data_IF_409912039105
#
_entry.id   IF_409912039105
#
_cell.length_a   1.000
_cell.length_b   1.000
_cell.length_c   1.000
_cell.angle_alpha   90.00
_cell.angle_beta   90.00
_cell.angle_gamma   90.00
#
_symmetry.space_group_name_H-M   'P 1'
#
loop_
_entity.id
_entity.type
_entity.pdbx_description
1 polymer ?
#
# COMPACT_ATOMS: atom_id res chain seq x y z
N UNK A 1 12.28 -27.68 28.90
CA UNK A 1 11.37 -26.66 28.03
C UNK A 1 12.57 -26.87 26.52
N UNK A 2 12.13 -27.88 25.34
CA UNK A 2 13.03 -27.90 24.17
C UNK A 2 13.45 -26.37 23.86
N UNK A 3 14.71 -25.82 23.69
CA UNK A 3 15.05 -24.65 23.36
C UNK A 3 15.18 -25.43 21.96
N UNK A 4 14.21 -25.09 20.72
CA UNK A 4 14.63 -25.43 19.52
C UNK A 4 15.80 -23.74 19.45
N UNK A 5 16.87 -24.20 19.18
CA UNK A 5 18.00 -23.42 18.70
C UNK A 5 17.24 -22.74 17.14
N UNK A 6 16.95 -21.00 17.76
CA UNK A 6 16.18 -20.21 17.03
C UNK A 6 16.95 -19.38 16.13
N UNK A 7 17.42 -20.32 14.74
CA UNK A 7 18.24 -20.14 14.05
C UNK A 7 17.50 -18.58 12.95
N UNK A 8 18.49 -17.60 12.64
CA UNK A 8 18.14 -16.82 11.77
C UNK A 8 17.08 -17.09 9.93
N UNK A 9 17.42 -18.46 9.62
CA UNK A 9 16.52 -18.79 8.73
C UNK A 9 15.05 -19.40 9.27
N UNK A 10 14.97 -19.83 10.70
CA UNK A 10 13.70 -20.21 10.88
C UNK A 10 12.92 -19.12 11.87
N UNK A 11 13.40 -18.05 12.10
CA UNK A 11 12.76 -16.47 12.28
C UNK A 11 12.31 -16.31 10.69
N UNK A 12 13.29 -16.17 9.98
CA UNK A 12 13.19 -16.08 8.69
C UNK A 12 11.90 -15.85 7.81
N UNK A 13 11.54 -17.45 8.26
CA UNK A 13 10.41 -18.30 7.60
C UNK A 13 9.23 -18.70 8.29
N UNK A 14 9.23 -18.31 9.84
CA UNK A 14 7.88 -18.66 10.65
C UNK A 14 7.50 -17.24 11.07
N UNK A 15 8.06 -16.41 11.22
CA UNK A 15 7.98 -14.89 11.88
C UNK A 15 8.07 -13.57 10.53
N UNK A 16 9.25 -13.81 9.99
CA UNK A 16 9.52 -13.07 8.93
C UNK A 16 8.28 -13.37 7.96
N UNK A 17 8.51 -14.84 7.20
CA UNK A 17 7.18 -14.79 5.88
C UNK A 17 6.39 -15.59 6.67
N UNK A 18 6.12 -16.11 7.51
CA UNK A 18 4.51 -16.41 8.24
C UNK A 18 4.51 -17.99 7.49
N UNK A 19 5.52 -18.40 6.48
CA UNK A 19 5.61 -19.82 5.64
C UNK A 19 5.68 -20.85 6.33
N UNK A 20 4.75 -21.82 6.21
CA UNK A 20 5.08 -23.42 6.65
C UNK A 20 5.82 -23.77 6.23
N UNK A 21 6.64 -24.89 6.35
CA UNK A 21 7.44 -25.91 5.71
C UNK A 21 7.51 -26.07 4.92
N UNK A 22 6.13 -26.95 4.99
CA UNK A 22 5.19 -27.21 3.35
C UNK A 22 5.03 -26.09 2.39
N UNK A 23 4.34 -24.99 2.56
CA UNK A 23 4.43 -23.95 1.58
C UNK A 23 5.68 -23.69 1.24
N UNK A 24 6.73 -23.36 2.11
CA UNK A 24 8.11 -23.37 1.95
C UNK A 24 8.69 -23.91 0.32
N UNK A 25 8.68 -25.42 0.78
CA UNK A 25 9.08 -26.33 -0.10
C UNK A 25 8.49 -26.28 -1.29
N UNK A 26 7.20 -25.86 -1.56
CA UNK A 26 6.56 -26.02 -2.88
C UNK A 26 6.30 -24.86 -3.09
N UNK A 27 6.59 -23.76 -2.75
CA UNK A 27 7.26 -22.16 -3.16
C UNK A 27 8.36 -21.87 -3.98
N UNK A 28 9.71 -23.04 -2.85
CA UNK A 28 10.74 -22.94 -3.69
C UNK A 28 11.46 -24.12 -4.60
N UNK A 29 10.19 -24.85 -4.79
CA UNK A 29 10.50 -25.90 -5.67
C UNK A 29 11.40 -27.43 -4.67
N UNK A 30 11.39 -27.00 -3.74
CA UNK A 30 12.49 -28.21 -2.45
C UNK A 30 12.05 -28.98 -1.66
N UNK A 31 12.46 -29.99 -1.28
CA UNK A 31 12.13 -31.08 -0.53
C UNK A 31 12.35 -30.90 1.10
N UNK A 32 11.07 -31.50 1.59
CA UNK A 32 10.93 -30.58 2.82
C UNK A 32 12.19 -30.64 3.83
N UNK A 33 12.89 -31.97 3.25
CA UNK A 33 14.29 -32.00 4.52
C UNK A 33 15.52 -31.05 3.70
N UNK A 34 15.24 -30.55 2.72
CA UNK A 34 16.08 -29.20 2.60
C UNK A 34 15.62 -27.88 3.51
N UNK A 35 14.47 -27.71 3.07
CA UNK A 35 13.64 -26.76 4.70
C UNK A 35 14.04 -26.74 5.84
N UNK A 36 14.07 -28.54 6.35
CA UNK A 36 14.37 -28.70 7.80
C UNK A 36 15.97 -28.19 7.75
N UNK A 37 16.10 -28.58 7.07
CA UNK A 37 17.70 -28.20 7.05
C UNK A 37 18.09 -26.55 7.08
N UNK A 38 17.68 -26.07 6.47
CA UNK A 38 17.53 -24.57 6.35
C UNK A 38 17.09 -23.94 7.60
N UNK A 39 16.32 -24.21 8.59
CA UNK A 39 15.77 -24.42 9.84
C UNK A 39 16.84 -24.44 10.68
N UNK A 40 18.03 -25.50 10.58
CA UNK A 40 19.06 -25.97 11.47
C UNK A 40 20.05 -24.90 11.02
N UNK A 41 19.93 -24.46 10.55
CA UNK A 41 21.03 -23.01 10.10
C UNK A 41 21.92 -23.24 8.51
N UNK A 42 21.46 -24.42 7.88
CA UNK A 42 21.98 -24.22 6.79
C UNK A 42 21.79 -23.06 5.75
N UNK A 43 22.42 -22.44 4.91
CA UNK A 43 22.23 -21.11 4.14
C UNK A 43 21.02 -21.55 3.50
N UNK A 44 20.15 -20.24 3.45
CA UNK A 44 18.86 -20.39 1.96
C UNK A 44 19.35 -19.74 0.63
N UNK A 45 19.22 -20.62 -0.30
CA UNK A 45 19.24 -20.01 -1.55
C UNK A 45 19.10 -18.30 -1.77
N UNK A 46 19.81 -17.22 -2.63
CA UNK A 46 19.50 -16.26 -2.36
C UNK A 46 17.57 -16.25 -3.35
N UNK A 47 18.09 -17.00 -4.50
CA UNK A 47 16.71 -17.22 -5.12
C UNK A 47 15.20 -17.69 -4.23
N UNK A 48 15.89 -18.52 -3.26
CA UNK A 48 14.60 -18.82 -2.38
C UNK A 48 14.18 -18.14 -1.33
N UNK A 49 15.20 -17.21 -0.99
CA UNK A 49 15.22 -15.87 0.01
C UNK A 49 14.19 -15.29 -0.43
N UNK A 50 14.43 -15.00 -2.10
CA UNK A 50 13.62 -13.72 -2.55
C UNK A 50 12.05 -14.11 -2.67
N UNK A 51 12.34 -15.50 -3.57
CA UNK A 51 10.71 -15.84 -3.33
C UNK A 51 9.78 -15.88 -2.34
N UNK A 52 9.96 -16.22 -1.72
CA UNK A 52 9.43 -16.02 -0.21
C UNK A 52 9.13 -14.89 0.25
N UNK A 53 10.21 -13.68 0.13
CA UNK A 53 9.58 -12.50 0.06
C UNK A 53 8.28 -11.80 -0.89
N UNK A 54 8.72 -12.40 -2.08
CA UNK A 54 7.75 -12.22 -2.94
C UNK A 54 6.20 -12.67 -2.86
N UNK A 55 6.38 -14.21 -2.23
CA UNK A 55 5.35 -14.62 -2.00
C UNK A 55 4.45 -14.29 -0.84
N UNK A 56 5.14 -13.85 0.37
CA UNK A 56 4.16 -12.98 0.92
C UNK A 56 4.40 -11.34 0.86
N UNK A 57 4.24 -11.03 -0.50
CA UNK A 57 3.77 -9.64 -0.19
C UNK A 57 4.87 -8.82 0.32
N UNK A 58 5.64 -9.08 0.90
CA UNK A 58 6.96 -8.01 0.97
C UNK A 58 7.85 -7.12 0.66
N UNK A 59 7.63 -7.51 -0.51
CA UNK A 59 8.99 -6.99 -1.51
C UNK A 59 7.83 -6.32 -2.58
N UNK A 60 7.80 -5.01 -3.23
CA UNK A 60 6.20 -4.50 -4.03
C UNK A 60 7.26 -4.59 -5.20
N UNK A 61 8.75 -4.12 -5.59
CA UNK A 61 9.37 -3.76 -6.80
C UNK A 61 11.27 -3.76 -6.14
N UNK A 62 11.51 -4.06 -7.43
CA UNK A 62 13.37 -4.32 -7.03
C UNK A 62 13.55 -2.77 -7.68
N UNK A 63 13.13 -1.38 -7.89
CA UNK A 63 13.63 -0.37 -7.66
C UNK A 63 13.75 0.22 -6.16
N UNK A 64 15.27 0.69 -6.43
CA UNK A 64 15.04 1.96 -4.75
C UNK A 64 14.01 2.57 -4.21
N UNK A 65 13.30 2.88 -5.62
CA UNK A 65 12.10 3.59 -4.98
C UNK A 65 11.00 3.19 -3.77
N UNK A 66 11.06 1.79 -4.16
CA UNK A 66 9.98 0.93 -2.72
C UNK A 66 10.74 0.27 -1.94
N UNK A 67 11.86 0.58 -1.73
CA UNK A 67 12.86 0.46 -0.75
C UNK A 67 11.97 0.40 0.92
N UNK A 68 12.03 -0.12 1.58
CA UNK A 68 11.15 -0.32 2.88
C UNK A 68 9.91 -0.23 3.04
N UNK A 69 9.24 0.04 1.37
CA UNK A 69 7.42 -0.82 1.48
C UNK A 69 7.44 -2.07 1.50
N UNK A 70 6.49 -2.30 2.14
CA UNK A 70 6.19 -3.42 2.77
C UNK A 70 4.47 -3.73 2.59
N UNK A 71 4.83 -4.94 1.43
CA UNK A 71 2.94 -4.92 0.71
C UNK A 71 2.38 -6.26 2.31
N UNK A 72 0.94 -5.66 2.66
CA UNK A 72 0.55 -6.33 3.73
C UNK A 72 -1.18 -7.16 3.28
N UNK A 73 -1.57 -8.55 3.34
CA UNK A 73 -2.74 -8.59 2.98
C UNK A 73 -3.77 -7.17 2.46
N UNK A 74 -4.31 -6.51 3.81
CA UNK A 74 -4.89 -5.55 3.61
C UNK A 74 -4.57 -4.11 4.06
N UNK A 75 -2.98 -3.89 4.00
CA UNK A 75 -2.63 -2.69 3.88
C UNK A 75 -1.44 -2.20 3.24
N UNK A 76 -0.72 -1.04 3.07
CA UNK A 76 0.73 -0.89 2.71
C UNK A 76 1.64 -0.20 3.61
N UNK A 77 2.29 -0.98 3.93
CA UNK A 77 3.67 -0.41 5.11
C UNK A 77 4.93 0.63 4.59
N UNK A 78 4.51 2.03 4.71
CA UNK A 78 5.17 2.86 4.39
C UNK A 78 7.05 2.45 5.05
N UNK A 79 7.96 3.19 4.36
CA UNK A 79 9.37 3.10 5.15
C UNK A 79 9.19 4.08 6.83
N UNK A 80 8.39 4.53 6.96
CA UNK A 80 8.26 5.34 8.59
C UNK A 80 7.67 3.93 9.22
N UNK A 81 7.24 2.98 9.11
CA UNK A 81 6.51 1.78 9.43
C UNK A 81 4.89 2.35 9.64
N UNK A 82 4.31 3.04 8.83
CA UNK A 82 3.14 3.55 9.06
C UNK A 82 2.27 2.58 8.48
N UNK A 83 1.21 2.24 8.80
CA UNK A 83 0.08 1.20 7.65
C UNK A 83 -0.69 2.04 7.22
N UNK A 84 -0.63 2.05 5.67
CA UNK A 84 -2.08 2.69 5.20
C UNK A 84 -3.19 1.64 4.60
N UNK A 85 -4.35 2.30 4.42
CA UNK A 85 -5.27 1.28 3.73
C UNK A 85 -5.90 2.01 2.40
N UNK A 86 -6.35 0.98 1.42
CA UNK A 86 -6.33 0.97 0.29
C UNK A 86 -7.12 3.05 -0.15
N UNK A 87 -8.51 2.81 0.95
CA UNK A 87 -9.11 3.93 0.82
C UNK A 87 -8.18 5.16 0.82
N UNK A 88 -7.38 5.20 2.53
CA UNK A 88 -6.40 6.27 2.71
C UNK A 88 -5.55 6.41 1.69
N UNK A 89 -5.02 5.55 0.97
CA UNK A 89 -4.20 5.70 -0.33
C UNK A 89 -4.82 6.26 -1.73
N UNK A 90 -6.14 5.95 -1.85
CA UNK A 90 -6.78 6.58 -3.00
C UNK A 90 -6.90 7.91 -2.71
N UNK A 91 -7.51 8.34 -1.13
CA UNK A 91 -7.69 9.46 -0.71
C UNK A 91 -6.63 10.88 -0.72
N UNK A 92 -5.50 10.55 -0.90
CA UNK A 92 -4.01 10.96 -0.85
C UNK A 92 -3.85 10.97 -2.56
N UNK A 93 -4.25 9.61 -3.67
CA UNK A 93 -4.21 10.18 -4.74
C UNK A 93 -5.33 11.75 -5.21
N UNK A 94 -6.45 11.19 -4.80
CA UNK A 94 -7.54 12.65 -5.12
C UNK A 94 -6.95 14.10 -4.77
N UNK A 95 -6.63 13.94 -3.07
CA UNK A 95 -6.00 15.30 -2.75
C UNK A 95 -4.60 15.74 -3.68
N UNK A 96 -3.89 14.85 -4.21
CA UNK A 96 -2.86 15.35 -5.28
C UNK A 96 -3.62 15.81 -6.79
N UNK A 97 -4.29 14.96 -6.94
CA UNK A 97 -5.15 15.35 -8.19
C UNK A 97 -6.28 16.43 -8.06
N UNK A 98 -6.87 16.79 -6.71
CA UNK A 98 -7.47 18.35 -6.32
C UNK A 98 -7.11 19.56 -6.76
N UNK A 99 -5.57 19.61 -6.61
CA UNK A 99 -4.67 20.46 -6.54
C UNK A 99 -4.25 21.14 -8.54
N UNK A 100 -4.98 20.26 -9.56
CA UNK A 100 -5.58 20.64 -10.55
C UNK A 100 -5.40 21.45 -11.06
N UNK A 101 -5.00 22.43 -11.89
CA UNK A 101 -4.69 23.72 -12.58
C UNK A 101 -6.68 23.79 -13.03
N UNK A 102 -6.62 22.51 -13.80
CA UNK A 102 -8.44 22.81 -14.45
C UNK A 102 -9.51 22.72 -13.49
N UNK A 103 -9.01 22.31 -12.32
CA UNK A 103 -10.30 22.43 -11.65
C UNK A 103 -10.44 23.49 -10.49
N UNK A 104 -8.80 24.14 -10.21
CA UNK A 104 -9.43 25.61 -9.94
C UNK A 104 -9.75 26.60 -10.41
N UNK A 105 -9.69 26.30 -11.60
CA UNK A 105 -9.94 27.02 -13.01
C UNK A 105 -11.18 26.65 -13.16
N UNK A 106 -11.90 26.03 -13.18
CA UNK A 106 -13.21 25.42 -13.24
C UNK A 106 -13.99 25.79 -12.10
N UNK A 107 -14.07 25.65 -10.89
CA UNK A 107 -14.48 26.18 -9.57
C UNK A 107 -14.31 27.31 -10.01
N UNK A 108 -13.17 28.20 -9.84
CA UNK A 108 -13.74 29.64 -10.18
C UNK A 108 -14.40 30.18 -11.12
N UNK A 109 -14.61 29.73 -12.33
CA UNK A 109 -15.59 29.86 -13.12
C UNK A 109 -17.22 29.80 -12.98
N UNK A 110 -17.32 28.26 -12.26
CA UNK A 110 -18.61 28.16 -11.37
C UNK A 110 -18.79 29.06 -10.21
N UNK A 111 -18.49 29.41 -9.69
CA UNK A 111 -18.21 30.53 -8.83
C UNK A 111 -19.09 31.78 -9.07
N UNK A 112 -17.93 32.29 -10.44
CA UNK A 112 -18.53 33.76 -11.16
C UNK A 112 -19.87 33.58 -11.45
N UNK A 113 -20.28 32.37 -12.23
CA UNK A 113 -22.05 32.33 -13.14
C UNK A 113 -22.73 31.62 -11.73
N UNK A 114 -22.68 31.14 -10.58
CA UNK A 114 -23.08 31.31 -9.63
C UNK A 114 -23.51 32.67 -8.84
N UNK A 115 -22.19 33.53 -8.97
CA UNK A 115 -22.74 34.64 -8.42
C UNK A 115 -23.68 36.18 -9.33
N UNK A 116 -23.39 35.70 -10.64
CA UNK A 116 -24.19 36.17 -11.38
C UNK A 116 -25.86 35.80 -11.76
N UNK A 117 -25.87 34.76 -11.13
CA UNK A 117 -27.23 34.23 -11.23
C UNK A 117 -27.89 34.76 -10.26
N UNK A 118 -26.89 34.45 -8.98
CA UNK A 118 -27.74 35.38 -7.42
C UNK A 118 -27.99 36.72 -8.07
N UNK A 119 -27.07 37.13 -8.76
CA UNK A 119 -27.62 39.20 -8.75
C UNK A 119 -28.68 39.34 -9.50
N UNK A 120 -28.75 38.37 -10.97
CA UNK A 120 -30.34 38.86 -11.89
C UNK A 120 -30.83 38.03 -10.54
N UNK A 121 -31.27 36.96 -10.00
CA UNK A 121 -32.55 36.56 -9.59
C UNK A 121 -32.49 37.87 -8.21
N UNK A 122 -31.72 38.31 -7.25
CA UNK A 122 -31.62 39.60 -6.55
C UNK A 122 -32.56 40.90 -6.98
N UNK A 123 -32.23 40.56 -8.38
CA UNK A 123 -32.59 42.06 -9.14
C UNK A 123 -33.99 42.10 -9.88
N UNK A 124 -34.27 40.52 -10.14
CA UNK A 124 -36.06 40.66 -10.22
C UNK A 124 -37.05 40.44 -9.08
N UNK A 125 -36.43 39.75 -7.60
CA UNK A 125 -36.96 39.48 -6.73
C UNK A 125 -37.20 41.47 -6.07
N UNK A 126 -36.31 42.37 -6.41
CA UNK A 126 -36.52 43.97 -5.97
C UNK A 126 -37.46 44.84 -7.06
N UNK A 127 -37.89 44.23 -8.10
CA UNK A 127 -38.47 44.43 -9.15
C UNK A 127 -40.08 44.32 -8.99
N UNK A 128 -40.29 42.84 -8.50
CA UNK A 128 -41.57 42.34 -8.33
C UNK A 128 -41.91 42.91 -6.97
N UNK A 129 -41.19 43.57 -6.24
CA UNK A 129 -41.94 44.09 -4.84
C UNK A 129 -41.91 45.65 -5.06
N UNK A 130 -41.85 46.03 -6.35
CA UNK A 130 -41.96 47.59 -6.73
C UNK A 130 -43.32 48.05 -7.58
N UNK A 131 -44.01 47.27 -7.69
CA UNK A 131 -45.42 46.63 -8.44
C UNK A 131 -45.93 46.10 -7.35
#
# INVERSE_FOLDING_TARGET
MKYREMTKNYVFREFECGLSKEETAKLCFKSLRAVTEWDKGKAIPKECKRLMRMATGRELSQSDVWQGFIMHPDKLELPTGRMISPQELLAGIALLEIQSELEIVTTTRLLKYARKIADIKNSQQSKNKNT
#
